data_IF_547207701321
#
_entry.id   IF_547207701321
#
_cell.length_a   1.000
_cell.length_b   1.000
_cell.length_c   1.000
_cell.angle_alpha   90.00
_cell.angle_beta   90.00
_cell.angle_gamma   90.00
#
_symmetry.space_group_name_H-M   'P 1'
#
loop_
_entity.id
_entity.type
_entity.pdbx_description
1 polymer ?
#
# COMPACT_ATOMS: atom_id res chain seq x y z
N UNK A 1 14.27 -42.25 -6.74
CA UNK A 1 14.27 -42.42 -8.43
C UNK A 1 13.44 -41.00 -8.89
N UNK A 2 14.58 -39.74 -9.59
CA UNK A 2 14.25 -38.49 -9.37
C UNK A 2 13.41 -38.53 -10.99
N UNK A 3 12.24 -37.81 -10.35
CA UNK A 3 11.38 -37.47 -11.58
C UNK A 3 11.49 -36.40 -12.61
N UNK A 4 12.73 -35.80 -12.37
CA UNK A 4 13.68 -34.79 -13.49
C UNK A 4 13.90 -35.59 -14.24
N UNK A 5 14.53 -36.75 -14.30
CA UNK A 5 15.15 -37.45 -15.27
C UNK A 5 14.24 -37.91 -17.08
N UNK A 6 12.96 -37.99 -16.67
CA UNK A 6 11.76 -38.58 -17.64
C UNK A 6 11.54 -37.55 -18.39
N UNK A 7 11.19 -36.42 -17.70
CA UNK A 7 10.82 -35.53 -19.08
C UNK A 7 11.79 -33.65 -18.73
N UNK A 8 12.73 -33.61 -19.88
CA UNK A 8 13.70 -32.83 -20.23
C UNK A 8 13.53 -31.48 -19.72
N UNK A 9 12.86 -31.08 -18.90
CA UNK A 9 12.22 -29.74 -17.72
C UNK A 9 12.96 -29.61 -17.07
N UNK A 10 13.68 -28.55 -16.93
CA UNK A 10 14.33 -27.74 -15.66
C UNK A 10 13.68 -28.17 -14.13
N UNK A 11 14.30 -27.98 -13.03
CA UNK A 11 13.73 -28.26 -11.76
C UNK A 11 12.62 -26.68 -11.56
N UNK A 12 13.37 -25.66 -12.05
CA UNK A 12 12.59 -24.29 -11.95
C UNK A 12 11.23 -24.52 -12.60
N UNK A 13 11.56 -25.08 -13.76
CA UNK A 13 10.18 -25.10 -14.98
C UNK A 13 9.24 -26.33 -14.02
N UNK A 14 9.75 -27.24 -13.51
CA UNK A 14 8.66 -28.27 -12.98
C UNK A 14 7.89 -27.33 -12.06
N UNK A 15 8.57 -26.97 -10.98
CA UNK A 15 8.11 -26.47 -9.53
C UNK A 15 7.27 -24.93 -10.03
N UNK A 16 7.75 -24.17 -10.94
CA UNK A 16 6.70 -23.54 -11.74
C UNK A 16 5.22 -24.00 -12.42
N UNK A 17 5.30 -24.87 -12.82
CA UNK A 17 4.02 -26.04 -13.02
C UNK A 17 3.43 -26.39 -11.76
N UNK A 18 4.28 -26.95 -10.63
CA UNK A 18 2.74 -27.35 -9.33
C UNK A 18 2.93 -26.07 -8.83
N UNK A 19 3.68 -24.57 -8.59
CA UNK A 19 2.93 -23.43 -8.04
C UNK A 19 1.66 -23.31 -8.81
N UNK A 20 1.99 -22.72 -10.34
CA UNK A 20 1.04 -22.55 -11.19
C UNK A 20 -0.47 -23.65 -10.99
N UNK A 21 -0.24 -24.39 -11.33
CA UNK A 21 -1.17 -25.50 -10.86
C UNK A 21 -1.81 -25.48 -9.54
N UNK A 22 -1.45 -25.51 -8.38
CA UNK A 22 -2.28 -25.41 -7.10
C UNK A 22 -2.80 -23.49 -7.32
N UNK A 23 -1.94 -22.73 -7.75
CA UNK A 23 -2.53 -21.40 -7.41
C UNK A 23 -3.75 -21.61 -8.20
N UNK A 24 -4.16 -22.14 -9.36
CA UNK A 24 -4.90 -22.66 -10.31
C UNK A 24 -6.50 -23.37 -9.98
N UNK A 25 -6.07 -23.92 -8.89
CA UNK A 25 -6.96 -24.94 -7.73
C UNK A 25 -7.00 -24.07 -6.77
N UNK A 26 -6.69 -23.40 -6.51
CA UNK A 26 -6.72 -22.10 -4.75
C UNK A 26 -7.59 -21.55 -5.28
N UNK A 27 -7.49 -20.57 -6.58
CA UNK A 27 -8.35 -19.54 -7.17
C UNK A 27 -9.83 -19.62 -7.26
N UNK A 28 -10.40 -21.09 -7.61
CA UNK A 28 -11.29 -21.41 -7.73
C UNK A 28 -12.23 -21.67 -6.65
N UNK A 29 -11.22 -22.50 -5.29
CA UNK A 29 -11.58 -22.63 -3.78
C UNK A 29 -11.59 -21.51 -2.92
N UNK A 30 -10.46 -20.39 -3.06
CA UNK A 30 -10.85 -19.40 -2.18
C UNK A 30 -9.76 -18.48 -2.44
N UNK A 31 -9.67 -17.14 -3.46
CA UNK A 31 -8.64 -16.40 -3.59
C UNK A 31 -7.95 -15.83 -1.78
N UNK A 32 -8.62 -15.56 -0.96
CA UNK A 32 -8.16 -15.58 0.42
C UNK A 32 -7.37 -16.92 0.24
N UNK A 33 -7.25 -17.92 0.54
CA UNK A 33 -6.52 -19.13 0.75
C UNK A 33 -5.18 -19.22 -0.01
N UNK A 34 -5.80 -18.59 -1.32
CA UNK A 34 -4.34 -18.61 -2.33
C UNK A 34 -3.61 -17.83 -2.16
N UNK A 35 -3.80 -16.72 -1.75
CA UNK A 35 -3.62 -15.63 -1.45
C UNK A 35 -2.39 -15.88 -0.03
N UNK A 36 -2.61 -16.62 0.99
CA UNK A 36 -2.10 -17.01 2.26
C UNK A 36 -1.10 -17.91 1.80
N UNK A 37 -1.84 -18.86 1.41
CA UNK A 37 -0.93 -20.02 0.74
C UNK A 37 0.41 -19.72 -0.01
N UNK A 38 0.08 -18.49 -0.77
CA UNK A 38 1.83 -17.79 -1.37
C UNK A 38 2.80 -17.18 -0.64
N UNK A 39 2.04 -16.82 0.31
CA UNK A 39 2.87 -15.97 1.69
C UNK A 39 3.81 -17.08 2.30
N UNK A 40 2.74 -18.37 3.10
CA UNK A 40 3.62 -19.21 3.57
C UNK A 40 4.78 -19.86 2.73
N UNK A 41 4.27 -20.49 1.25
CA UNK A 41 5.14 -20.58 0.24
C UNK A 41 6.76 -19.63 0.34
N UNK A 42 6.29 -18.08 0.05
CA UNK A 42 7.51 -17.81 0.50
C UNK A 42 8.25 -17.46 1.98
N UNK A 43 7.47 -17.66 2.70
CA UNK A 43 8.14 -18.24 4.31
C UNK A 43 9.36 -19.22 4.20
N UNK A 44 8.87 -21.03 3.90
CA UNK A 44 8.95 -21.95 3.53
C UNK A 44 10.03 -22.50 2.75
N UNK A 45 9.69 -22.03 1.40
CA UNK A 45 10.36 -22.24 0.45
C UNK A 45 11.13 -21.01 -0.29
N UNK A 46 12.43 -22.17 -0.43
CA UNK A 46 13.84 -21.05 -0.88
C UNK A 46 13.15 -20.72 -2.11
N UNK A 47 12.97 -18.87 -2.14
CA UNK A 47 12.92 -18.36 -3.71
C UNK A 47 13.87 -17.84 -3.99
N UNK A 48 15.35 -17.93 -4.58
CA UNK A 48 16.80 -17.27 -5.19
C UNK A 48 16.82 -16.27 -6.39
N UNK A 49 15.59 -17.39 -7.53
CA UNK A 49 15.83 -16.93 -8.74
C UNK A 49 14.65 -15.84 -9.23
N UNK A 50 14.97 -14.85 -9.60
CA UNK A 50 13.49 -14.48 -10.20
C UNK A 50 12.29 -14.94 -10.96
N UNK A 51 12.95 -16.10 -11.63
CA UNK A 51 11.98 -17.18 -12.30
C UNK A 51 11.18 -18.17 -11.41
N UNK A 52 11.49 -18.37 -10.21
CA UNK A 52 10.83 -19.01 -8.74
C UNK A 52 9.59 -18.02 -8.56
N UNK A 53 10.39 -16.79 -8.20
CA UNK A 53 9.72 -15.74 -7.28
C UNK A 53 8.43 -15.40 -8.10
N UNK A 54 8.79 -14.13 -9.52
CA UNK A 54 7.64 -13.90 -10.10
C UNK A 54 6.26 -14.41 -10.27
N UNK A 55 6.67 -15.70 -10.70
CA UNK A 55 5.23 -16.38 -10.99
C UNK A 55 4.06 -16.44 -9.58
N UNK A 56 4.70 -16.77 -8.24
CA UNK A 56 4.29 -16.49 -7.36
C UNK A 56 3.84 -14.92 -6.82
N UNK A 57 4.25 -14.32 -7.21
CA UNK A 57 4.34 -13.05 -7.05
C UNK A 57 2.73 -12.16 -8.00
N UNK A 58 3.03 -12.50 -8.96
CA UNK A 58 1.98 -12.55 -9.80
C UNK A 58 0.49 -13.16 -9.18
N UNK A 59 0.88 -14.24 -8.98
CA UNK A 59 -0.57 -15.10 -8.53
C UNK A 59 -1.30 -13.89 -7.07
N UNK A 60 0.36 -14.03 -5.94
CA UNK A 60 -0.74 -13.14 -4.78
C UNK A 60 -1.29 -11.96 -5.44
N UNK A 61 -0.86 -11.07 -6.74
CA UNK A 61 -1.31 -10.19 -7.16
C UNK A 61 -2.77 -10.39 -7.57
N UNK A 62 -2.87 -11.43 -7.99
CA UNK A 62 -4.30 -11.84 -8.75
C UNK A 62 -5.15 -12.08 -8.29
N UNK A 63 -4.58 -13.09 -6.44
CA UNK A 63 -5.71 -12.92 -5.34
C UNK A 63 -6.25 -11.82 -4.74
N UNK A 64 -5.11 -11.19 -4.63
CA UNK A 64 -5.45 -9.45 -3.82
C UNK A 64 -6.67 -8.77 -4.81
N UNK A 65 -6.35 -8.92 -6.31
CA UNK A 65 -7.33 -8.21 -7.47
C UNK A 65 -8.47 -9.17 -6.63
N UNK A 66 -8.86 -10.03 -7.14
CA UNK A 66 -10.15 -10.48 -6.65
C UNK A 66 -10.75 -10.55 -5.44
N UNK A 67 -9.98 -10.35 -4.23
CA UNK A 67 -10.48 -9.84 -3.44
C UNK A 67 -11.05 -8.63 -3.50
N UNK A 68 -9.94 -7.76 -3.72
CA UNK A 68 -10.62 -6.02 -3.87
C UNK A 68 -11.87 -5.75 -4.37
N UNK A 69 -11.69 -6.62 -5.27
CA UNK A 69 -13.20 -6.82 -6.40
C UNK A 69 -14.22 -7.35 -5.34
N UNK A 70 -14.15 -8.53 -4.49
CA UNK A 70 -15.24 -8.48 -3.54
C UNK A 70 -16.00 -7.77 -2.66
N UNK A 71 -15.71 -5.89 -2.72
CA UNK A 71 -15.83 -5.31 -1.63
C UNK A 71 -17.22 -5.29 -1.88
N UNK A 72 -18.24 -4.27 -1.41
CA UNK A 72 -19.32 -3.85 -1.57
C UNK A 72 -19.11 -2.84 -2.23
N UNK A 73 -19.59 -1.94 -3.36
CA UNK A 73 -19.79 -0.72 -3.96
C UNK A 73 -20.57 0.03 -2.80
N UNK A 74 -20.03 1.01 -2.04
CA UNK A 74 -21.23 2.28 -1.65
C UNK A 74 -21.10 1.66 -0.39
N UNK A 75 -20.43 0.93 0.19
CA UNK A 75 -20.63 0.15 1.64
C UNK A 75 -20.61 1.31 2.65
N UNK A 76 -20.66 2.79 2.65
CA UNK A 76 -20.67 3.64 3.37
C UNK A 76 -20.46 5.17 2.95
N UNK A 77 -21.21 6.33 3.98
CA UNK A 77 -21.26 7.78 3.02
C UNK A 77 -19.86 8.41 3.38
N UNK A 78 -18.76 7.83 3.42
CA UNK A 78 -17.32 8.44 3.74
C UNK A 78 -16.47 7.31 2.14
N UNK A 79 -17.14 6.33 1.57
CA UNK A 79 -16.68 5.90 0.00
C UNK A 79 -16.15 6.66 -0.73
N UNK A 80 -14.91 7.26 -0.68
CA UNK A 80 -14.39 7.88 -1.99
C UNK A 80 -14.53 7.49 -3.45
N UNK A 81 -14.61 5.97 -3.28
CA UNK A 81 -14.79 4.83 -4.59
C UNK A 81 -15.66 5.36 -5.05
N UNK A 82 -16.87 5.12 -4.32
CA UNK A 82 -18.53 5.51 -4.52
C UNK A 82 -18.67 7.14 -5.15
N UNK A 83 -18.20 7.50 -4.04
CA UNK A 83 -18.63 9.18 -4.19
C UNK A 83 -17.55 10.00 -4.88
N UNK A 84 -16.69 9.95 -5.85
CA UNK A 84 -15.36 10.31 -5.98
C UNK A 84 -15.18 9.26 -7.03
N UNK A 85 -14.16 8.14 -7.08
CA UNK A 85 -13.93 7.55 -8.29
C UNK A 85 -14.51 6.94 -9.59
N UNK A 86 -15.58 6.15 -8.79
CA UNK A 86 -17.16 5.79 -9.92
C UNK A 86 -17.18 7.12 -11.02
N UNK A 87 -17.68 8.18 -10.43
CA UNK A 87 -18.40 9.90 -11.27
C UNK A 87 -16.96 10.12 -12.15
N UNK A 88 -16.21 10.19 -11.64
CA UNK A 88 -14.92 10.76 -12.50
C UNK A 88 -14.57 9.65 -13.69
N UNK A 89 -14.43 8.38 -13.58
CA UNK A 89 -14.38 7.21 -14.37
C UNK A 89 -15.80 7.10 -15.18
N UNK A 90 -16.74 7.41 -15.29
CA UNK A 90 -17.59 7.40 -16.21
C UNK A 90 -17.75 9.17 -17.06
N UNK A 91 -17.60 9.87 -16.17
CA UNK A 91 -17.48 11.09 -17.10
C UNK A 91 -16.31 11.39 -18.33
N UNK A 92 -14.85 10.25 -17.94
CA UNK A 92 -14.21 10.33 -18.85
C UNK A 92 -14.49 9.28 -19.52
N UNK A 93 -15.10 8.12 -19.37
CA UNK A 93 -16.20 7.52 -20.19
C UNK A 93 -16.57 8.22 -21.26
N UNK A 94 -17.43 9.06 -21.09
CA UNK A 94 -18.47 9.91 -21.86
C UNK A 94 -17.66 10.98 -22.78
N UNK A 95 -16.27 10.77 -22.41
CA UNK A 95 -15.57 11.71 -23.39
C UNK A 95 -15.23 13.32 -22.46
N UNK A 96 -15.32 13.92 -21.47
CA UNK A 96 -15.00 14.69 -20.68
C UNK A 96 -13.36 14.28 -20.92
N UNK A 97 -12.83 15.77 -20.74
CA UNK A 97 -11.32 16.34 -20.43
C UNK A 97 -10.68 15.50 -18.93
N UNK A 98 -9.51 14.87 -19.28
CA UNK A 98 -8.90 14.48 -17.97
C UNK A 98 -8.58 15.41 -17.19
N UNK A 99 -8.60 16.58 -17.61
CA UNK A 99 -8.15 18.26 -16.45
C UNK A 99 -9.54 18.72 -16.46
N UNK A 100 -10.56 18.12 -16.12
CA UNK A 100 -11.54 18.62 -15.44
C UNK A 100 -12.15 18.35 -14.03
N UNK A 101 -11.08 17.56 -13.21
CA UNK A 101 -11.19 16.50 -11.89
C UNK A 101 -9.70 16.96 -11.48
N UNK A 102 -10.54 17.12 -10.33
CA UNK A 102 -9.39 16.89 -9.12
C UNK A 102 -8.34 18.62 -9.05
N UNK A 103 -7.85 19.08 -7.84
CA UNK A 103 -6.77 20.00 -8.03
C UNK A 103 -7.39 21.13 -8.83
N UNK A 104 -8.49 21.31 -9.74
CA UNK A 104 -8.57 22.49 -10.77
C UNK A 104 -7.80 21.75 -12.11
N UNK A 105 -7.55 20.52 -12.48
CA UNK A 105 -6.88 19.66 -13.92
C UNK A 105 -5.37 19.69 -13.28
N UNK A 106 -4.88 20.09 -11.88
CA UNK A 106 -3.37 19.68 -12.04
C UNK A 106 -3.46 17.94 -11.88
N UNK A 107 -4.40 17.75 -10.94
CA UNK A 107 -4.27 16.34 -10.44
C UNK A 107 -5.32 15.11 -11.80
N UNK A 108 -4.17 14.96 -13.07
CA UNK A 108 -5.02 14.59 -14.08
C UNK A 108 -4.62 12.98 -13.93
N UNK A 109 -3.92 12.74 -13.22
CA UNK A 109 -2.86 11.53 -13.30
C UNK A 109 -3.94 10.32 -13.25
N UNK A 110 -4.95 10.42 -12.71
CA UNK A 110 -5.98 9.10 -12.52
C UNK A 110 -7.14 9.44 -13.45
N UNK A 111 -7.52 9.88 -13.77
CA UNK A 111 -8.48 10.46 -15.47
C UNK A 111 -7.45 9.99 -16.79
N UNK A 112 -6.51 10.37 -16.85
CA UNK A 112 -5.63 10.19 -17.56
C UNK A 112 -5.36 8.31 -17.68
N UNK A 113 -5.30 7.57 -16.26
CA UNK A 113 -5.19 6.27 -16.17
C UNK A 113 -6.76 5.55 -16.57
N UNK A 114 -7.69 6.12 -16.39
CA UNK A 114 -9.02 5.82 -17.00
C UNK A 114 -9.32 5.95 -17.87
N UNK A 115 -9.15 7.35 -18.92
CA UNK A 115 -8.75 7.27 -19.96
C UNK A 115 -8.13 6.04 -21.03
N UNK A 116 -7.07 5.70 -20.80
CA UNK A 116 -6.42 4.81 -20.83
C UNK A 116 -7.10 3.30 -20.98
N UNK A 117 -7.36 3.23 -19.89
CA UNK A 117 -8.09 1.82 -19.22
C UNK A 117 -9.26 1.42 -20.34
N UNK A 118 -10.49 2.79 -20.43
CA UNK A 118 -11.45 2.70 -21.67
C UNK A 118 -11.12 2.39 -22.63
N UNK A 119 -10.05 2.61 -23.41
CA UNK A 119 -9.47 2.65 -24.70
C UNK A 119 -8.68 1.29 -24.69
N UNK A 120 -8.11 0.48 -24.18
CA UNK A 120 -8.10 -1.14 -23.64
C UNK A 120 -8.56 -1.86 -23.81
N UNK A 121 -9.85 -1.43 -22.31
CA UNK A 121 -10.37 -2.03 -21.95
C UNK A 121 -11.93 -1.48 -22.06
N UNK A 122 -12.65 -1.81 -22.92
CA UNK A 122 -14.32 -0.99 -23.16
C UNK A 122 -15.48 -1.47 -22.38
N UNK A 123 -15.97 -1.09 -21.85
CA UNK A 123 -17.24 -1.89 -20.90
C UNK A 123 -16.56 -2.17 -19.64
N UNK A 124 -15.45 -2.03 -18.87
CA UNK A 124 -14.69 -2.45 -17.40
C UNK A 124 -15.90 -1.55 -16.84
N UNK A 125 -17.05 -2.41 -15.47
CA UNK A 125 -17.79 -2.66 -14.83
C UNK A 125 -16.76 -2.60 -13.64
N UNK A 126 -17.93 -1.40 -12.62
CA UNK A 126 -17.08 -1.01 -11.17
C UNK A 126 -16.29 -2.12 -10.85
N UNK A 127 -16.70 -3.01 -10.14
CA UNK A 127 -16.06 -3.99 -9.81
C UNK A 127 -15.11 -4.83 -10.40
N UNK A 128 -15.36 -5.01 -11.48
CA UNK A 128 -14.02 -5.20 -12.75
C UNK A 128 -12.55 -3.80 -12.72
N UNK A 129 -13.54 -2.80 -12.12
CA UNK A 129 -12.41 -1.50 -11.84
C UNK A 129 -11.53 -1.71 -10.93
N UNK A 130 -12.73 -2.17 -10.08
CA UNK A 130 -11.77 -2.17 -8.80
C UNK A 130 -10.39 -3.59 -8.49
N UNK A 131 -11.11 -4.37 -9.13
CA UNK A 131 -10.43 -5.53 -9.47
C UNK A 131 -8.55 -5.26 -10.46
N UNK A 132 -9.28 -4.39 -11.57
CA UNK A 132 -8.06 -3.81 -12.13
C UNK A 132 -6.79 -2.94 -11.45
N UNK A 133 -7.59 -2.03 -10.91
CA UNK A 133 -6.78 -1.12 -10.27
C UNK A 133 -5.62 -1.82 -9.29
N UNK A 134 -6.01 -2.81 -8.18
CA UNK A 134 -5.52 -3.58 -7.19
C UNK A 134 -4.40 -4.32 -7.96
N UNK A 135 -4.79 -4.91 -9.08
CA UNK A 135 -3.75 -5.51 -10.39
C UNK A 135 -2.88 -4.75 -10.16
N UNK A 136 -3.66 -3.77 -11.03
CA UNK A 136 -2.13 -3.03 -11.62
C UNK A 136 -0.98 -2.24 -10.48
N UNK A 137 -1.51 -1.57 -9.44
CA UNK A 137 -1.14 -1.10 -8.24
C UNK A 137 -0.27 -1.38 -7.54
N UNK A 138 -0.52 -3.63 -7.64
CA UNK A 138 0.20 -4.13 -6.77
C UNK A 138 1.44 -4.49 -7.54
N UNK A 139 1.46 -4.69 -8.86
CA UNK A 139 2.36 -4.93 -10.00
C UNK A 139 3.35 -4.09 -9.74
N UNK A 140 2.89 -2.52 -10.21
CA UNK A 140 3.67 -1.50 -10.07
C UNK A 140 4.76 -1.90 -8.39
N UNK A 141 3.59 -2.07 -7.75
CA UNK A 141 4.80 -2.42 -6.42
C UNK A 141 5.75 -3.17 -6.46
N UNK A 142 5.24 -4.60 -6.66
CA UNK A 142 6.12 -5.83 -6.95
C UNK A 142 7.58 -5.54 -7.88
N UNK A 143 7.38 -4.20 -8.96
CA UNK A 143 8.09 -4.03 -9.65
C UNK A 143 9.25 -3.04 -8.77
N UNK A 144 8.40 -2.32 -7.58
CA UNK A 144 9.47 -1.60 -6.67
C UNK A 144 10.18 -2.41 -5.83
N UNK A 145 9.45 -2.86 -5.15
CA UNK A 145 9.83 -3.95 -4.28
C UNK A 145 11.47 -4.97 -4.84
N UNK A 146 11.21 -5.26 -6.04
CA UNK A 146 12.43 -6.29 -6.76
C UNK A 146 13.58 -5.38 -7.42
N UNK A 147 13.41 -4.23 -7.94
CA UNK A 147 14.61 -3.53 -8.03
C UNK A 147 15.11 -2.68 -7.19
N UNK A 148 14.41 -2.17 -5.90
CA UNK A 148 14.81 -1.12 -4.73
C UNK A 148 15.08 -2.04 -3.48
N UNK A 149 14.21 -3.03 -3.29
CA UNK A 149 14.54 -3.11 -1.72
C UNK A 149 14.95 -4.57 -1.96
N UNK A 150 14.68 -5.76 -2.86
CA UNK A 150 14.89 -7.05 -2.52
C UNK A 150 16.48 -6.92 -2.85
N UNK A 151 17.11 -5.90 -4.14
CA UNK A 151 18.43 -6.10 -4.16
C UNK A 151 19.86 -5.52 -3.46
N UNK A 152 19.21 -5.24 -2.01
CA UNK A 152 19.82 -5.47 -1.37
C UNK A 152 19.84 -6.92 0.19
N UNK A 153 19.05 -7.43 -0.33
CA UNK A 153 18.58 -8.68 0.70
C UNK A 153 19.21 -9.71 0.05
N UNK A 154 20.11 -10.54 1.27
CA UNK A 154 20.62 -11.53 0.67
C UNK A 154 19.84 -12.50 0.05
N UNK A 155 20.30 -13.24 -0.98
CA UNK A 155 19.15 -13.86 -1.71
C UNK A 155 18.70 -14.86 -0.78
N UNK A 156 18.96 -15.95 0.29
CA UNK A 156 18.19 -17.04 1.13
C UNK A 156 17.27 -16.47 2.10
N UNK A 157 17.09 -14.84 2.13
CA UNK A 157 15.86 -14.00 3.02
C UNK A 157 15.14 -13.47 2.02
N UNK A 158 14.88 -13.42 0.84
CA UNK A 158 14.01 -12.50 -0.24
C UNK A 158 13.09 -12.94 -0.32
N UNK A 159 12.94 -14.22 -0.06
CA UNK A 159 11.34 -15.16 0.22
C UNK A 159 10.65 -14.39 1.86
N UNK A 160 11.10 -14.18 2.70
CA UNK A 160 10.64 -14.37 3.68
C UNK A 160 10.61 -12.56 3.73
N UNK A 161 11.58 -11.58 3.23
CA UNK A 161 11.01 -10.39 2.93
C UNK A 161 10.01 -10.42 2.31
N UNK A 162 9.79 -10.95 1.30
CA UNK A 162 8.24 -10.87 0.34
C UNK A 162 7.54 -11.28 1.07
N UNK A 163 7.19 -12.43 1.96
CA UNK A 163 6.00 -13.02 2.52
C UNK A 163 5.89 -11.77 3.33
N UNK A 164 7.25 -10.83 4.27
CA UNK A 164 6.55 -9.98 5.18
C UNK A 164 5.51 -8.51 4.06
N UNK A 165 6.42 -8.33 3.15
CA UNK A 165 5.89 -7.57 2.42
C UNK A 165 4.38 -7.74 2.00
N UNK A 166 4.09 -8.85 1.82
CA UNK A 166 2.49 -9.17 0.75
C UNK A 166 2.10 -9.05 1.93
N UNK A 167 2.26 -9.70 3.46
CA UNK A 167 1.33 -9.66 4.85
C UNK A 167 0.92 -8.43 4.69
N UNK A 168 1.84 -7.74 5.07
CA UNK A 168 1.45 -6.31 5.05
C UNK A 168 1.11 -5.10 4.43
N UNK A 169 1.40 -5.38 3.39
CA UNK A 169 0.62 -4.17 2.13
C UNK A 169 -0.64 -4.37 2.42
N UNK A 170 -1.04 -3.46 1.96
CA UNK A 170 -2.52 -2.45 2.69
C UNK A 170 -3.43 -2.59 0.90
N UNK A 171 -3.12 -4.07 0.80
CA UNK A 171 -4.03 -3.83 -0.42
C UNK A 171 -5.54 -3.65 -0.83
N UNK A 172 -6.15 -3.40 0.06
CA UNK A 172 -7.83 -3.04 0.44
C UNK A 172 -7.56 -1.40 0.17
N UNK A 173 -6.75 -0.94 0.69
CA UNK A 173 -6.98 0.76 0.76
C UNK A 173 -7.10 1.14 -0.49
N UNK A 174 -5.98 0.51 -1.63
CA UNK A 174 -6.05 1.12 -3.02
C UNK A 174 -7.16 1.70 -4.15
N UNK A 175 -8.25 1.04 -3.43
CA UNK A 175 -9.47 1.40 -4.19
C UNK A 175 -10.22 2.61 -3.40
N UNK A 176 -9.99 2.20 -1.69
CA UNK A 176 -10.24 3.67 -1.46
C UNK A 176 -9.90 5.08 -1.22
N UNK A 177 -8.45 5.03 -1.45
CA UNK A 177 -7.42 5.87 -1.68
C UNK A 177 -7.03 6.02 -2.85
N UNK A 178 -7.45 6.09 -4.18
CA UNK A 178 -6.60 5.80 -5.51
C UNK A 178 -5.95 6.27 -6.18
N UNK A 179 -6.24 8.04 -6.15
CA UNK A 179 -4.96 8.98 -6.15
C UNK A 179 -4.02 8.89 -5.68
N UNK A 180 -4.05 8.85 -4.36
CA UNK A 180 -2.66 8.81 -3.16
C UNK A 180 -2.31 7.57 -3.25
N UNK A 181 -2.93 6.51 -3.74
CA UNK A 181 -2.03 5.14 -3.98
C UNK A 181 -1.46 4.90 -5.02
N UNK A 182 -1.87 5.38 -6.12
CA UNK A 182 -1.41 5.71 -7.25
C UNK A 182 -0.23 6.26 -7.46
N UNK A 183 -0.46 7.97 -6.56
CA UNK A 183 0.81 8.55 -6.27
C UNK A 183 1.75 7.96 -4.98
N UNK A 184 1.41 7.58 -4.65
CA UNK A 184 2.43 6.55 -3.51
C UNK A 184 2.85 5.64 -4.12
N UNK A 185 3.05 5.16 -5.10
CA UNK A 185 3.64 3.91 -5.59
C UNK A 185 5.09 4.94 -6.99
N UNK A 186 4.70 5.63 -6.80
CA UNK A 186 5.35 6.60 -7.81
C UNK A 186 6.65 7.84 -6.91
N UNK A 187 6.19 8.16 -5.66
CA UNK A 187 6.72 8.53 -4.11
C UNK A 187 7.70 7.36 -4.08
N UNK A 188 7.69 5.89 -4.21
CA UNK A 188 8.53 4.99 -3.71
C UNK A 188 9.34 4.76 -4.71
N UNK A 189 9.25 4.68 -6.47
CA UNK A 189 10.42 4.65 -7.51
C UNK A 189 10.97 6.23 -7.33
N UNK A 190 10.56 7.34 -6.62
CA UNK A 190 10.90 8.52 -6.59
C UNK A 190 12.16 8.96 -5.58
N UNK A 191 11.93 7.86 -4.14
CA UNK A 191 13.01 7.68 -3.52
C UNK A 191 13.75 6.81 -3.75
N UNK A 192 13.23 5.91 -4.20
CA UNK A 192 14.61 4.94 -4.55
C UNK A 192 15.63 5.13 -5.87
N UNK A 193 15.22 6.24 -6.41
CA UNK A 193 16.00 6.76 -7.37
C UNK A 193 16.82 7.83 -6.64
N UNK A 194 16.31 8.56 -5.60
CA UNK A 194 17.05 9.59 -4.77
C UNK A 194 18.15 8.90 -4.07
N UNK A 195 17.72 8.06 -3.40
CA UNK A 195 18.58 7.43 -2.35
C UNK A 195 19.93 6.72 -3.08
N UNK A 196 19.60 5.71 -4.40
CA UNK A 196 20.82 5.56 -5.49
C UNK A 196 21.40 6.86 -6.20
N UNK A 197 20.84 8.68 -5.68
CA UNK A 197 21.88 9.43 -6.68
C UNK A 197 21.46 9.69 -7.78
N UNK A 198 20.89 9.28 -8.60
CA UNK A 198 19.68 9.20 -9.65
C UNK A 198 19.04 10.01 -9.67
N UNK A 199 19.42 11.43 -9.43
CA UNK A 199 18.26 12.48 -9.04
C UNK A 199 17.41 12.75 -10.80
N UNK A 200 17.80 12.73 -11.97
CA UNK A 200 17.11 12.44 -12.80
C UNK A 200 15.96 12.05 -13.22
N UNK A 201 15.67 10.49 -12.77
CA UNK A 201 14.44 9.39 -12.72
C UNK A 201 14.27 9.86 -11.03
N UNK A 202 14.21 10.37 -10.10
CA UNK A 202 13.76 10.73 -9.14
C UNK A 202 12.97 11.83 -9.60
N UNK A 203 13.48 12.71 -9.88
CA UNK A 203 12.92 14.02 -10.37
C UNK A 203 11.82 13.56 -11.22
N UNK A 204 11.40 13.07 -12.62
CA UNK A 204 10.69 12.06 -13.17
C UNK A 204 9.62 11.53 -12.52
N UNK A 205 9.61 10.75 -11.57
CA UNK A 205 9.09 10.22 -10.50
C UNK A 205 8.38 11.07 -9.52
N UNK A 206 9.35 11.80 -9.26
CA UNK A 206 8.42 13.13 -8.48
C UNK A 206 7.14 14.02 -9.35
N UNK A 207 7.86 14.11 -10.72
CA UNK A 207 6.67 14.95 -11.19
C UNK A 207 5.42 14.22 -11.75
N UNK A 208 5.43 12.88 -11.76
CA UNK A 208 4.82 11.73 -11.72
C UNK A 208 3.90 11.56 -10.77
N UNK A 209 4.27 11.42 -9.84
CA UNK A 209 3.26 11.14 -8.27
C UNK A 209 2.78 12.78 -7.80
N UNK A 210 2.72 14.18 -8.34
CA UNK A 210 2.13 14.90 -8.29
C UNK A 210 1.27 15.21 -9.38
N UNK A 211 1.24 15.15 -10.41
CA UNK A 211 0.34 14.60 -11.75
C UNK A 211 -0.94 13.83 -10.70
N UNK A 212 -0.30 12.76 -10.21
CA UNK A 212 -1.39 11.73 -9.24
C UNK A 212 -2.16 12.27 -8.51
N UNK A 213 -0.97 12.98 -7.17
CA UNK A 213 -1.93 13.64 -6.19
C UNK A 213 -0.61 14.44 -5.83
N UNK A 214 -1.14 15.78 -5.25
CA UNK A 214 -0.26 17.09 -5.29
C UNK A 214 0.14 16.78 -3.48
N UNK A 215 -0.26 16.07 -2.51
CA UNK A 215 0.76 16.30 -1.54
C UNK A 215 1.90 15.34 -1.21
N UNK A 216 2.17 14.45 -2.84
CA UNK A 216 3.87 13.42 -3.05
C UNK A 216 4.87 15.04 -3.01
N UNK A 217 4.02 16.67 -3.45
CA UNK A 217 5.57 17.29 -2.98
C UNK A 217 5.70 17.64 -1.74
N UNK A 218 5.00 17.02 -0.80
CA UNK A 218 5.40 17.30 1.09
C UNK A 218 6.50 15.74 1.27
N UNK A 219 5.13 15.29 0.68
CA UNK A 219 5.72 13.83 1.26
C UNK A 219 7.08 13.34 0.82
N UNK A 220 7.39 13.18 -0.24
CA UNK A 220 8.81 13.10 -1.01
C UNK A 220 10.00 13.83 -0.14
N UNK A 221 9.97 15.32 -0.27
CA UNK A 221 11.23 15.85 0.78
C UNK A 221 10.88 15.56 2.31
N UNK A 222 9.85 15.38 2.78
CA UNK A 222 9.57 14.71 4.16
C UNK A 222 10.31 13.53 4.51
N UNK A 223 10.09 12.21 3.32
CA UNK A 223 10.75 11.03 3.46
C UNK A 223 12.40 11.41 3.39
N UNK A 224 12.82 12.42 2.39
CA UNK A 224 14.33 12.60 1.94
C UNK A 224 15.05 13.18 3.07
N UNK A 225 14.30 14.23 4.01
CA UNK A 225 14.85 14.48 5.29
C UNK A 225 15.18 13.77 6.56
N UNK A 226 13.82 12.38 6.59
CA UNK A 226 13.87 11.28 7.30
C UNK A 226 15.66 10.14 7.18
N UNK A 227 15.61 9.71 6.34
CA UNK A 227 16.51 9.59 5.63
C UNK A 227 17.90 10.18 5.09
N UNK A 228 17.91 11.88 5.22
CA UNK A 228 19.14 12.48 5.92
C UNK A 228 20.50 12.25 6.63
N UNK A 229 21.12 12.34 7.21
CA UNK A 229 22.14 12.27 8.55
C UNK A 229 21.80 13.39 9.45
N UNK A 230 21.64 14.66 8.30
CA UNK A 230 20.77 15.75 9.11
C UNK A 230 19.95 15.64 10.60
N UNK A 231 20.87 15.53 11.63
CA UNK A 231 19.86 15.25 12.97
C UNK A 231 18.98 16.76 12.84
N UNK A 232 18.89 17.98 12.78
CA UNK A 232 18.32 19.14 12.98
C UNK A 232 17.75 19.38 11.77
N UNK A 233 17.59 18.87 10.74
CA UNK A 233 16.60 18.58 9.86
C UNK A 233 14.75 17.73 10.37
N UNK A 234 15.59 16.87 10.59
CA UNK A 234 14.57 15.87 11.41
C UNK A 234 14.01 16.37 12.41
N UNK A 235 14.57 16.89 13.28
CA UNK A 235 13.89 17.45 14.66
C UNK A 235 12.99 18.88 14.13
N UNK A 236 13.38 20.13 12.97
CA UNK A 236 13.11 21.08 12.42
C UNK A 236 11.63 20.41 12.37
N UNK A 237 11.34 19.55 11.35
CA UNK A 237 10.05 18.97 10.66
C UNK A 237 9.18 18.32 11.27
N UNK A 238 9.62 17.39 12.85
CA UNK A 238 8.90 17.08 13.66
C UNK A 238 8.15 18.36 15.11
N UNK A 239 8.92 18.86 14.99
CA UNK A 239 8.32 20.40 15.69
C UNK A 239 7.64 21.66 14.73
N UNK A 240 7.98 21.37 12.99
CA UNK A 240 7.23 22.10 12.50
C UNK A 240 5.48 21.29 12.22
N UNK A 241 5.76 19.82 12.20
CA UNK A 241 4.25 19.23 12.39
C UNK A 241 3.88 19.48 13.73
N UNK A 242 4.51 19.10 15.20
CA UNK A 242 3.76 19.62 15.98
C UNK A 242 3.04 20.87 15.75
N UNK A 243 3.99 21.70 15.61
CA UNK A 243 3.04 23.54 15.39
C UNK A 243 1.85 23.77 14.37
N UNK A 244 2.14 22.77 13.25
CA UNK A 244 1.18 22.84 12.42
C UNK A 244 -0.29 21.67 12.91
N UNK A 245 -0.37 21.06 13.56
CA UNK A 245 -1.32 20.37 14.47
C UNK A 245 -1.82 21.19 15.77
N UNK A 246 -0.71 21.87 16.54
CA UNK A 246 -1.38 22.96 17.64
C UNK A 246 -2.33 24.49 16.36
N UNK A 247 -1.63 24.58 15.50
CA UNK A 247 -1.86 25.74 14.80
C UNK A 247 -3.54 25.21 14.05
N UNK A 248 -3.76 23.95 13.49
CA UNK A 248 -4.94 23.57 12.81
C UNK A 248 -5.98 23.78 13.73
N UNK A 249 -6.31 23.11 14.67
CA UNK A 249 -7.72 23.31 15.26
C UNK A 249 -7.86 25.34 15.68
N UNK A 250 -6.91 25.78 15.58
CA UNK A 250 -7.26 27.33 15.75
C UNK A 250 -7.74 28.34 14.28
N UNK A 251 -6.46 27.49 13.15
CA UNK A 251 -7.00 27.93 11.92
C UNK A 251 -8.25 27.30 11.30
N UNK A 252 -8.57 25.97 11.75
CA UNK A 252 -9.86 25.47 10.61
C UNK A 252 -11.25 26.69 11.64
N UNK A 253 -10.94 26.72 13.13
CA UNK A 253 -11.92 27.88 13.62
C UNK A 253 -12.24 29.26 12.78
N UNK A 254 -10.79 29.70 12.97
CA UNK A 254 -10.80 30.95 12.35
C UNK A 254 -11.36 30.83 11.18
N UNK A 255 -11.37 29.78 10.17
CA UNK A 255 -11.88 29.66 8.71
C UNK A 255 -12.91 29.53 8.73
N UNK A 256 -14.02 28.30 9.58
CA UNK A 256 -15.07 28.35 9.07
C UNK A 256 -15.84 29.70 9.59
N UNK A 257 -15.34 29.90 11.10
CA UNK A 257 -16.02 31.37 11.81
C UNK A 257 -16.31 32.26 10.70
N UNK A 258 -15.62 32.56 9.93
CA UNK A 258 -15.06 33.88 9.09
C UNK A 258 -15.74 33.44 7.49
N UNK A 259 -15.71 32.68 7.53
CA UNK A 259 -16.57 32.15 6.03
C UNK A 259 -15.29 32.30 5.29
N UNK A 260 -13.84 32.03 5.34
CA UNK A 260 -12.79 32.40 4.21
C UNK A 260 -12.73 32.28 3.28
N UNK A 261 -12.88 31.03 2.86
CA UNK A 261 -12.99 30.42 1.46
C UNK A 261 -14.84 29.59 1.02
N UNK A 262 -15.76 30.64 1.42
CA UNK A 262 -16.74 30.29 1.10
C UNK A 262 -17.05 29.19 0.90
N UNK A 263 -17.56 28.45 -0.25
CA UNK A 263 -18.46 27.23 -0.10
C UNK A 263 -17.14 26.43 0.02
N UNK A 264 -15.60 26.49 -0.24
CA UNK A 264 -15.02 25.55 0.09
C UNK A 264 -15.08 25.49 1.60
N UNK A 265 -15.24 26.62 2.69
CA UNK A 265 -15.43 26.21 3.80
C UNK A 265 -16.12 24.94 4.82
N UNK A 266 -16.90 24.61 4.06
CA UNK A 266 -18.30 23.51 4.53
C UNK A 266 -17.19 22.08 4.92
N UNK A 267 -16.08 22.27 4.06
CA UNK A 267 -15.24 20.88 3.98
C UNK A 267 -14.41 20.98 5.24
N UNK A 268 -13.95 22.15 5.62
CA UNK A 268 -13.39 22.85 6.57
C UNK A 268 -14.29 22.30 8.15
N UNK A 269 -15.50 22.72 7.83
CA UNK A 269 -16.30 22.54 9.04
C UNK A 269 -16.70 20.90 9.54
N UNK A 270 -16.72 20.10 8.25
CA UNK A 270 -16.51 18.67 8.43
C UNK A 270 -15.37 18.36 9.62
N UNK A 271 -14.31 18.65 9.88
CA UNK A 271 -13.56 18.95 10.99
C UNK A 271 -13.78 19.33 12.10
N UNK A 272 -14.71 20.48 12.71
CA UNK A 272 -15.42 20.55 13.75
C UNK A 272 -16.20 19.80 14.26
N UNK A 273 -17.05 19.16 13.68
CA UNK A 273 -18.14 18.03 13.58
C UNK A 273 -17.70 16.88 14.42
N UNK A 274 -17.09 16.35 15.31
CA UNK A 274 -16.89 15.25 16.61
C UNK A 274 -17.48 14.43 15.78
N UNK A 275 -18.29 14.11 14.73
CA UNK A 275 -18.61 12.89 14.36
C UNK A 275 -17.35 11.82 13.23
N UNK A 276 -16.39 12.29 12.96
CA UNK A 276 -15.32 11.71 12.43
C UNK A 276 -14.82 10.65 13.53
N UNK A 277 -15.69 9.52 13.75
CA UNK A 277 -15.06 8.37 14.70
C UNK A 277 -13.54 8.39 14.39
N UNK A 278 -13.20 8.46 15.57
CA UNK A 278 -11.03 8.08 15.61
C UNK A 278 -10.82 7.19 15.86
N UNK A 279 -11.62 6.05 14.91
CA UNK A 279 -11.29 4.63 14.53
C UNK A 279 -10.50 5.12 13.39
N UNK A 280 -10.47 5.18 12.39
CA UNK A 280 -9.65 5.55 11.16
C UNK A 280 -8.47 6.11 11.37
N UNK A 281 -7.89 6.33 12.21
CA UNK A 281 -6.71 6.94 12.32
C UNK A 281 -5.54 5.83 13.80
N UNK A 282 -6.19 5.01 13.69
CA UNK A 282 -5.60 4.29 15.10
C UNK A 282 -5.28 2.67 14.52
N UNK A 283 -5.60 2.54 12.89
CA UNK A 283 -5.00 0.92 12.56
C UNK A 283 -3.48 0.68 12.62
N UNK A 284 -2.43 1.40 12.49
CA UNK A 284 -1.20 1.62 12.49
C UNK A 284 -0.20 1.55 13.37
N UNK A 285 -1.05 2.53 14.86
CA UNK A 285 -0.33 3.12 15.66
C UNK A 285 0.39 2.25 16.54
N UNK A 286 -0.38 0.68 16.59
CA UNK A 286 0.44 -0.30 17.26
C UNK A 286 1.67 -0.69 16.33
N UNK A 287 2.00 -0.71 15.34
CA UNK A 287 3.00 -1.26 14.17
C UNK A 287 4.15 -0.22 14.37
N UNK A 288 3.80 1.03 14.14
CA UNK A 288 4.82 2.04 14.26
C UNK A 288 5.32 1.88 15.70
N UNK A 289 4.79 1.60 17.15
CA UNK A 289 4.96 1.51 18.23
C UNK A 289 6.25 0.30 18.45
N UNK A 290 5.81 -0.81 17.59
CA UNK A 290 6.80 -1.86 17.73
C UNK A 290 7.57 -1.27 17.14
N UNK A 291 7.21 -1.17 15.73
CA UNK A 291 8.58 -1.01 15.04
C UNK A 291 9.65 0.61 15.72
N UNK A 292 9.27 1.43 16.58
CA UNK A 292 9.94 2.01 17.59
C UNK A 292 10.86 1.62 18.20
N UNK A 293 10.10 0.63 19.04
CA UNK A 293 10.67 -0.32 20.21
C UNK A 293 11.57 -0.84 19.53
N UNK A 294 11.43 -1.92 18.25
CA UNK A 294 12.66 -2.39 17.90
C UNK A 294 13.83 -1.66 17.11
N UNK A 295 13.83 -0.29 16.48
CA UNK A 295 14.28 0.41 16.01
C UNK A 295 15.61 0.45 17.66
N UNK A 296 15.39 0.84 18.35
CA UNK A 296 16.18 1.06 20.01
C UNK A 296 17.26 -0.42 19.86
N UNK A 297 16.96 -1.65 19.61
CA UNK A 297 17.64 -2.90 19.78
C UNK A 297 18.19 -3.10 18.91
N UNK A 298 18.18 -2.77 18.00
CA UNK A 298 18.89 -2.73 16.59
C UNK A 298 20.34 -1.96 16.09
N UNK A 299 21.57 -2.68 16.96
CA UNK A 299 22.88 -2.03 16.76
C UNK A 299 23.63 -2.13 15.03
N UNK A 300 23.22 -2.81 14.29
CA UNK A 300 23.57 -3.04 13.14
C UNK A 300 24.19 -1.53 12.02
N UNK A 301 24.62 -1.11 12.09
CA UNK A 301 25.41 0.54 10.88
C UNK A 301 24.51 -0.15 9.90
N UNK A 302 24.00 -1.50 9.11
CA UNK A 302 23.97 -1.12 7.29
C UNK A 302 22.66 -1.04 7.18
N UNK A 303 21.83 -0.48 8.72
CA UNK A 303 20.06 -0.40 8.65
C UNK A 303 19.97 1.30 9.01
N UNK A 304 21.15 1.80 9.24
CA UNK A 304 20.61 3.14 9.91
C UNK A 304 19.87 4.16 9.69
N UNK A 305 19.86 4.39 8.26
CA UNK A 305 19.09 5.08 7.52
C UNK A 305 17.46 4.82 7.75
N UNK A 306 17.07 3.74 8.14
CA UNK A 306 15.61 2.83 8.34
C UNK A 306 15.60 3.30 9.58
N UNK A 307 16.48 2.96 10.60
CA UNK A 307 15.91 3.20 12.03
C UNK A 307 16.02 4.78 12.13
N UNK A 308 16.65 5.27 11.40
CA UNK A 308 16.58 7.22 11.23
C UNK A 308 15.17 7.48 11.60
N UNK A 309 14.63 6.70 9.76
CA UNK A 309 13.46 6.77 8.93
C UNK A 309 12.03 6.55 10.34
N UNK A 310 12.37 5.35 11.05
CA UNK A 310 11.05 4.78 12.10
C UNK A 310 11.61 5.86 13.03
N UNK A 311 12.30 6.22 13.69
CA UNK A 311 12.51 6.95 15.18
C UNK A 311 12.22 8.49 14.98
N UNK A 312 12.26 9.05 13.73
CA UNK A 312 11.59 10.38 13.40
C UNK A 312 10.27 10.15 12.47
N UNK A 313 9.76 9.36 12.13
CA UNK A 313 8.20 9.20 11.47
C UNK A 313 7.45 8.12 12.68
N UNK A 314 7.79 7.68 13.45
CA UNK A 314 6.76 7.07 14.51
C UNK A 314 6.38 9.10 15.19
N UNK A 315 7.03 9.79 15.91
CA UNK A 315 6.11 10.67 16.64
C UNK A 315 5.33 11.36 15.61
N UNK A 316 5.88 11.67 14.81
CA UNK A 316 5.33 12.34 13.61
C UNK A 316 4.26 12.12 13.17
N UNK A 317 3.84 10.67 12.76
CA UNK A 317 3.11 9.82 12.58
C UNK A 317 1.90 10.33 14.06
N UNK A 318 2.24 9.64 15.55
CA UNK A 318 1.53 10.20 16.37
C UNK A 318 1.07 11.53 16.73
N UNK A 319 1.58 12.39 16.45
CA UNK A 319 1.30 13.73 16.60
C UNK A 319 0.12 13.73 15.37
N UNK A 320 0.59 13.41 14.12
CA UNK A 320 -0.58 13.84 13.20
C UNK A 320 -1.83 12.66 12.81
N UNK A 321 -1.88 12.04 13.67
CA UNK A 321 -3.35 11.06 13.91
C UNK A 321 -4.12 11.88 14.83
N UNK A 322 -3.87 13.06 15.79
CA UNK A 322 -4.98 14.24 15.80
C UNK A 322 -5.39 14.85 14.94
N UNK A 323 -5.09 14.89 13.45
CA UNK A 323 -5.69 15.34 12.46
C UNK A 323 -6.37 14.07 11.94
N UNK A 324 -7.60 14.47 11.40
CA UNK A 324 -8.16 13.15 10.90
C UNK A 324 -7.38 12.51 9.66
N UNK A 325 -7.07 11.35 9.21
CA UNK A 325 -6.60 11.36 8.61
C UNK A 325 -5.39 11.78 7.78
N UNK A 326 -4.67 12.36 8.50
CA UNK A 326 -3.66 13.04 7.83
C UNK A 326 -1.86 12.26 8.48
N UNK A 327 -2.40 11.31 9.35
CA UNK A 327 -1.33 10.39 9.42
C UNK A 327 -0.86 9.37 8.62
N UNK A 328 -2.04 8.74 7.95
CA UNK A 328 -2.05 7.66 7.05
C UNK A 328 -2.10 8.24 5.88
N UNK A 329 -2.35 9.44 5.76
CA UNK A 329 -2.35 10.20 4.06
C UNK A 329 -0.48 10.31 3.68
N UNK A 330 -0.07 11.11 4.76
CA UNK A 330 1.59 11.07 4.72
C UNK A 330 2.02 10.05 4.99
N UNK A 331 2.01 9.51 5.55
CA UNK A 331 2.77 8.31 5.96
C UNK A 331 2.48 6.55 5.14
N UNK A 332 1.60 7.00 3.92
CA UNK A 332 1.23 6.04 2.80
C UNK A 332 1.98 4.99 2.63
N UNK A 333 3.53 5.81 1.97
CA UNK A 333 4.46 5.03 1.29
C UNK A 333 5.17 3.83 2.35
N UNK A 334 5.06 4.38 4.21
CA UNK A 334 5.11 3.13 5.14
C UNK A 334 4.24 2.16 5.31
N UNK A 335 3.13 2.64 6.00
CA UNK A 335 1.43 1.94 6.21
C UNK A 335 1.01 1.27 5.07
N UNK A 336 0.98 1.85 3.69
CA UNK A 336 0.49 0.85 2.82
C UNK A 336 1.18 0.24 2.34
N UNK A 337 2.85 0.26 2.26
CA UNK A 337 3.44 -0.60 1.22
C UNK A 337 4.88 -0.97 1.89
N UNK A 338 5.48 0.02 2.53
CA UNK A 338 7.04 -0.37 2.84
C UNK A 338 7.00 -1.27 4.43
N UNK A 339 5.76 -1.13 5.29
CA UNK A 339 5.61 -1.61 6.90
C UNK A 339 6.77 -3.15 6.48
N UNK A 340 6.05 -4.34 6.21
CA UNK A 340 6.78 -5.34 6.01
C UNK A 340 7.95 -5.43 6.04
N UNK A 341 8.72 -4.84 5.07
CA UNK A 341 9.84 -4.64 4.59
C UNK A 341 10.95 -4.31 5.85
N UNK A 342 10.01 -3.12 6.65
CA UNK A 342 11.20 -2.47 7.45
C UNK A 342 11.17 -3.18 9.01
N UNK A 343 9.60 -4.25 8.91
CA UNK A 343 9.53 -5.39 10.19
C UNK A 343 10.77 -6.52 9.41
N UNK A 344 10.65 -6.19 8.39
CA UNK A 344 11.96 -7.80 7.94
C UNK A 344 13.45 -7.17 8.09
N UNK A 345 14.26 -5.88 7.71
CA UNK A 345 14.65 -5.54 8.21
C UNK A 345 15.09 -5.72 10.13
N UNK A 346 14.38 -5.34 10.40
CA UNK A 346 14.38 -5.18 11.94
C UNK A 346 14.75 -6.71 12.52
N UNK A 347 13.65 -7.55 12.26
CA UNK A 347 13.64 -8.81 12.62
C UNK A 347 15.18 -9.82 11.72
N UNK A 348 15.51 -9.61 10.34
CA UNK A 348 16.16 -10.17 9.90
C UNK A 348 17.44 -11.04 10.90
N UNK A 349 18.16 -10.50 11.66
CA UNK A 349 19.11 -11.18 12.60
C UNK A 349 17.85 -12.35 13.60
N UNK A 350 16.68 -12.66 13.34
CA UNK A 350 16.15 -13.63 14.58
C UNK A 350 15.25 -14.05 13.49
N UNK A 351 15.56 -14.32 12.54
CA UNK A 351 14.38 -14.71 11.22
C UNK A 351 13.70 -15.85 11.49
N UNK A 352 14.03 -16.80 12.55
CA UNK A 352 13.47 -18.11 12.97
C UNK A 352 11.75 -17.74 14.20
N UNK A 353 12.00 -16.74 14.35
CA UNK A 353 11.40 -16.06 15.62
C UNK A 353 10.46 -14.89 14.50
N UNK A 354 11.25 -14.37 13.45
CA UNK A 354 10.06 -13.35 12.63
C UNK A 354 8.95 -14.64 12.06
N UNK A 355 9.81 -15.80 11.36
CA UNK A 355 8.76 -16.70 10.94
C UNK A 355 8.18 -17.37 11.41
N UNK A 356 7.98 -17.44 12.73
CA UNK A 356 6.86 -18.13 13.74
C UNK A 356 5.65 -16.57 13.55
N UNK A 357 6.02 -15.58 14.14
CA UNK A 357 4.97 -14.48 14.12
C UNK A 357 5.00 -14.62 13.07
N UNK A 358 5.15 -14.15 11.97
CA UNK A 358 4.55 -13.63 10.21
C UNK A 358 3.21 -15.13 10.59
N UNK A 359 3.49 -16.20 10.50
CA UNK A 359 2.95 -17.14 10.72
C UNK A 359 1.78 -17.10 11.06
N UNK A 360 1.56 -16.85 12.79
CA UNK A 360 0.75 -16.59 13.61
C UNK A 360 -0.18 -15.16 12.91
N UNK A 361 0.61 -14.16 12.03
CA UNK A 361 -0.11 -13.17 11.62
C UNK A 361 -0.83 -13.17 10.68
N UNK A 362 -0.52 -14.28 9.71
CA UNK A 362 -0.82 -14.68 8.36
C UNK A 362 -2.35 -15.56 8.97
N UNK A 363 -2.54 -16.25 10.04
CA UNK A 363 -3.65 -17.05 10.63
C UNK A 363 -4.54 -15.64 11.23
N UNK A 364 -3.96 -14.67 12.03
CA UNK A 364 -4.98 -13.72 12.37
C UNK A 364 -5.34 -12.95 11.36
N UNK A 365 -4.81 -12.26 10.51
CA UNK A 365 -5.12 -12.01 8.90
C UNK A 365 -6.32 -12.74 8.31
N UNK A 366 -6.08 -13.86 8.34
CA UNK A 366 -6.59 -14.91 7.33
C UNK A 366 -8.40 -14.99 8.12
N UNK A 367 -8.17 -15.27 9.63
CA UNK A 367 -9.42 -15.17 9.98
C UNK A 367 -10.10 -13.97 9.98
N UNK A 368 -9.21 -12.77 10.27
CA UNK A 368 -10.14 -11.08 10.01
C UNK A 368 -10.57 -11.31 9.02
N UNK A 369 -10.17 -11.90 7.47
CA UNK A 369 -10.50 -11.33 6.64
C UNK A 369 -11.42 -12.65 5.81
N UNK A 370 -11.66 -13.61 6.79
CA UNK A 370 -12.57 -14.35 5.78
C UNK A 370 -13.80 -14.60 6.85
N UNK A 371 -13.32 -15.39 7.24
CA UNK A 371 -14.89 -16.14 8.73
C UNK A 371 -15.54 -14.92 9.21
N UNK A 372 -14.66 -14.10 9.46
CA UNK A 372 -14.74 -12.63 10.80
C UNK A 372 -14.22 -11.55 10.19
N UNK A 373 -14.60 -11.10 8.76
CA UNK A 373 -14.85 -10.18 7.64
C UNK A 373 -16.06 -9.21 7.66
N UNK A 374 -17.01 -9.70 8.73
CA UNK A 374 -18.24 -8.78 8.73
C UNK A 374 -17.71 -7.06 9.12
N UNK A 375 -18.30 -6.35 8.06
CA UNK A 375 -18.27 -4.92 8.63
C UNK A 375 -16.36 -4.15 7.81
N UNK A 376 -15.85 -5.31 7.23
CA UNK A 376 -14.61 -4.71 6.75
C UNK A 376 -15.28 -4.32 4.89
N UNK A 377 -15.72 -2.86 4.66
CA UNK A 377 -15.75 -3.05 3.50
C UNK A 377 -16.98 -3.62 2.80
N UNK A 378 -17.99 -4.45 3.35
CA UNK A 378 -18.60 -5.45 2.78
C UNK A 378 -17.98 -6.81 1.84
N UNK A 379 -16.94 -6.66 2.62
CA UNK A 379 -15.50 -7.67 1.76
C UNK A 379 -16.62 -9.29 1.48
N UNK A 380 -16.61 -9.67 0.48
CA UNK A 380 -17.00 -10.89 -0.07
C UNK A 380 -18.44 -11.05 -0.22
N UNK A 381 -19.17 -9.57 -0.93
CA UNK A 381 -19.93 -8.75 -1.16
C UNK A 381 -20.89 -10.15 -2.57
N UNK A 382 -19.93 -9.33 -3.54
CA UNK A 382 -19.95 -9.38 -4.81
C UNK A 382 -19.51 -11.06 -5.27
N UNK A 383 -18.64 -11.91 -4.53
CA UNK A 383 -18.03 -12.83 -4.46
C UNK A 383 -17.58 -13.24 -2.88
N UNK A 384 -18.13 -14.66 -2.58
CA UNK A 384 -17.60 -15.15 -1.36
C UNK A 384 -16.47 -15.60 -0.97
N UNK A 385 -15.78 -15.80 -0.29
CA UNK A 385 -14.92 -16.01 0.40
C UNK A 385 -14.03 -17.50 0.44
N UNK A 386 -15.16 -18.06 0.66
CA UNK A 386 -15.23 -19.86 0.17
C UNK A 386 -16.14 -19.82 -1.06
N UNK A 387 -15.59 -20.41 -1.84
CA UNK A 387 -16.63 -20.56 -3.44
C UNK A 387 -17.69 -21.31 -3.04
N UNK A 388 -18.58 -21.35 -4.01
CA UNK A 388 -20.08 -21.60 -3.87
C UNK A 388 -20.11 -22.87 -3.66
N UNK A 389 -19.35 -23.73 -3.59
CA UNK A 389 -19.18 -24.79 -3.51
C UNK A 389 -19.25 -25.45 -1.90
N UNK A 390 -18.85 -24.55 -0.99
CA UNK A 390 -18.90 -24.60 0.54
C UNK A 390 -20.00 -23.51 0.74
N UNK A 391 -20.94 -22.82 0.39
CA UNK A 391 -22.04 -22.42 0.53
C UNK A 391 -23.22 -22.88 0.61
#
# INVERSE_FOLDING_TARGET
MNITSYIGLSQELVIFLLVALLCSITLFISPLVGLYLTILYFLFVRTDTLISRFPAELYAIVCMSVISASIQVGYGHGDDYYNVYIPAYEAVNRGESIFSFFSGGVEFGLPLFFLILNKLFPGVNYIQLSGVITFIYSFIFILWVERFFLKYIEDKYKGVALASLLVFFNYLILVHLMRQSMASLFVLFSLGYFLEKNYRKGVVFFLVACICHLSSAVIIPLFMIFFSNKKYLKISVVLFIIFAVISFKFLVGFIVAHNIFGVATYKMAVYEDDVIETTAGAGFVLHFIVLFLLSRFIRDGSYESYKSLIFYSCPAYLILTLIPFASDRLFMPITGFMLGGIFFIFFKKYITVFRILLVAYCALRFFRLGPFAENIYGLWYNYPWLGSIFV
#
